data_IF_008604926607
#
_entry.id   IF_008604926607
#
_cell.length_a   1.000
_cell.length_b   1.000
_cell.length_c   1.000
_cell.angle_alpha   90.00
_cell.angle_beta   90.00
_cell.angle_gamma   90.00
#
_symmetry.space_group_name_H-M   'P 1'
#
loop_
_entity.id
_entity.type
_entity.pdbx_description
1 polymer ?
#
# COMPACT_ATOMS: atom_id res chain seq x y z
N UNK A 1 65.98 4.26 -8.34
CA UNK A 1 64.79 4.26 -7.82
C UNK A 1 64.00 5.39 -7.27
N UNK A 2 64.75 6.75 -6.55
CA UNK A 2 64.38 7.56 -5.99
C UNK A 2 63.86 8.27 -6.96
N UNK A 3 64.51 8.33 -8.25
CA UNK A 3 63.74 10.10 -9.15
C UNK A 3 62.53 9.70 -9.96
N UNK A 4 62.28 7.83 -9.73
CA UNK A 4 60.76 7.60 -10.26
C UNK A 4 59.42 7.54 -9.31
N UNK A 5 60.33 7.51 -7.93
CA UNK A 5 59.03 7.69 -7.11
C UNK A 5 58.97 9.27 -6.61
N UNK A 6 60.01 10.36 -7.06
CA UNK A 6 59.29 11.63 -6.66
C UNK A 6 59.13 12.19 -8.25
N UNK A 7 58.69 11.74 -9.24
CA UNK A 7 58.28 11.96 -10.49
C UNK A 7 56.84 11.16 -10.35
N UNK A 8 56.12 10.09 -9.41
CA UNK A 8 54.94 9.35 -9.32
C UNK A 8 54.26 10.62 -8.16
N UNK A 9 54.92 10.60 -7.10
CA UNK A 9 54.29 11.56 -6.26
C UNK A 9 53.74 12.93 -6.95
N UNK A 10 54.88 13.93 -7.11
CA UNK A 10 54.31 15.37 -8.00
C UNK A 10 53.09 14.88 -9.14
N UNK A 11 53.04 14.08 -9.69
CA UNK A 11 51.74 14.19 -11.00
C UNK A 11 50.55 13.60 -9.66
N UNK A 12 50.47 12.73 -8.09
CA UNK A 12 49.46 12.85 -7.78
C UNK A 12 49.00 14.00 -7.20
N UNK A 13 49.88 14.66 -6.20
CA UNK A 13 49.12 15.90 -6.07
C UNK A 13 48.28 16.88 -6.91
N UNK A 14 48.85 16.83 -8.29
CA UNK A 14 48.97 17.75 -9.47
C UNK A 14 47.43 17.47 -9.64
N UNK A 15 47.03 16.07 -9.78
CA UNK A 15 45.71 15.43 -9.83
C UNK A 15 44.82 15.51 -9.07
N UNK A 16 45.49 15.68 -7.67
CA UNK A 16 44.32 15.99 -6.71
C UNK A 16 44.08 17.12 -6.84
N UNK A 17 44.72 18.01 -7.15
CA UNK A 17 44.17 19.58 -7.32
C UNK A 17 43.66 20.09 -8.50
N UNK A 18 43.68 18.88 -9.68
CA UNK A 18 42.69 18.93 -10.66
C UNK A 18 41.12 18.80 -10.66
N UNK A 19 41.07 17.48 -9.58
CA UNK A 19 39.56 17.05 -9.31
C UNK A 19 39.28 17.65 -8.34
N UNK A 20 40.29 18.79 -7.50
CA UNK A 20 39.66 19.68 -6.16
C UNK A 20 38.69 20.99 -7.28
N UNK A 21 39.48 21.41 -8.49
CA UNK A 21 39.12 22.67 -9.25
C UNK A 21 37.71 22.14 -9.54
N UNK A 22 37.65 20.97 -10.12
CA UNK A 22 36.49 20.79 -10.85
C UNK A 22 35.01 20.09 -10.18
N UNK A 23 35.36 19.71 -8.64
CA UNK A 23 34.28 19.72 -7.91
C UNK A 23 33.89 20.68 -6.88
N UNK A 24 32.86 20.51 -6.20
CA UNK A 24 32.15 21.11 -5.33
C UNK A 24 32.92 20.84 -3.99
N UNK A 25 33.44 21.82 -3.15
CA UNK A 25 34.67 21.56 -2.25
C UNK A 25 33.98 21.00 -1.03
N UNK A 26 32.97 21.10 -0.68
CA UNK A 26 32.66 19.87 0.65
C UNK A 26 32.26 18.60 -0.04
N UNK A 27 31.95 18.53 -1.30
CA UNK A 27 32.02 17.21 -1.82
C UNK A 27 33.50 16.37 -2.15
N UNK A 28 34.20 17.15 -2.52
CA UNK A 28 36.16 17.17 -2.28
C UNK A 28 36.39 16.65 -0.95
N UNK A 29 35.83 17.44 -0.23
CA UNK A 29 36.63 17.38 1.27
C UNK A 29 35.76 15.90 2.47
N UNK A 30 34.96 16.01 1.61
CA UNK A 30 34.30 14.35 2.70
C UNK A 30 34.44 13.18 1.81
N UNK A 31 34.47 13.03 0.49
CA UNK A 31 34.62 12.14 -0.52
C UNK A 31 35.97 11.73 -1.37
N UNK A 32 36.30 12.51 -1.51
CA UNK A 32 37.65 12.27 -2.27
C UNK A 32 38.59 12.63 -1.57
N UNK A 33 39.31 13.54 -0.69
CA UNK A 33 40.30 13.95 -0.08
C UNK A 33 40.62 12.94 1.44
N UNK A 34 39.29 11.82 1.40
CA UNK A 34 39.85 11.29 2.61
C UNK A 34 40.00 9.84 1.75
N UNK A 35 40.66 9.40 0.50
CA UNK A 35 40.78 8.03 0.08
C UNK A 35 42.60 8.14 -0.09
N UNK A 36 43.11 7.13 -0.37
CA UNK A 36 44.16 6.85 -1.05
C UNK A 36 44.60 6.22 -2.30
N UNK A 37 44.80 7.43 -2.78
CA UNK A 37 45.82 7.39 -4.52
C UNK A 37 46.63 7.03 -4.73
N UNK A 38 46.52 5.94 -5.62
CA UNK A 38 48.16 5.28 -6.37
C UNK A 38 47.70 5.16 -7.74
N UNK A 39 48.81 5.47 -8.35
CA UNK A 39 48.89 5.15 -10.34
C UNK A 39 49.86 3.62 -10.52
N UNK A 40 49.10 3.09 -10.88
CA UNK A 40 49.53 1.40 -11.46
C UNK A 40 48.85 1.25 -12.85
N UNK A 41 49.94 0.90 -13.64
CA UNK A 41 49.18 0.97 -15.19
C UNK A 41 48.64 1.56 -15.76
N UNK A 42 49.36 3.15 -15.84
CA UNK A 42 48.43 4.36 -16.48
C UNK A 42 47.31 4.20 -15.68
N UNK A 43 46.66 3.61 -14.63
CA UNK A 43 45.57 3.23 -14.36
C UNK A 43 45.33 4.33 -12.35
N UNK A 44 44.81 5.76 -12.69
CA UNK A 44 44.58 6.03 -10.85
C UNK A 44 44.28 5.22 -10.13
N UNK A 45 44.41 4.44 -9.39
CA UNK A 45 43.36 3.58 -8.09
C UNK A 45 43.15 4.92 -7.35
N UNK A 46 41.73 5.04 -6.71
CA UNK A 46 41.12 5.51 -5.68
C UNK A 46 40.88 4.20 -4.91
N UNK A 47 41.55 4.11 -3.50
CA UNK A 47 41.23 3.24 -2.43
C UNK A 47 40.15 3.96 -1.51
N UNK A 48 38.99 3.28 -1.58
CA UNK A 48 37.58 3.74 -0.50
C UNK A 48 37.80 2.96 0.86
N UNK A 49 37.53 3.65 1.77
CA UNK A 49 37.51 2.63 3.36
C UNK A 49 36.31 1.39 2.91
N UNK A 50 35.35 1.85 2.72
CA UNK A 50 34.25 0.50 2.53
C UNK A 50 33.59 0.16 1.36
N UNK A 51 32.94 -0.45 0.88
CA UNK A 51 32.11 -0.67 -0.51
C UNK A 51 31.03 0.44 -0.82
N UNK A 52 30.36 1.13 0.16
CA UNK A 52 29.47 1.78 0.56
C UNK A 52 30.26 3.21 -0.46
N UNK A 53 31.29 3.52 0.01
CA UNK A 53 31.89 4.99 -0.33
C UNK A 53 32.27 4.46 -1.88
N UNK A 54 32.69 3.67 -1.86
CA UNK A 54 33.39 3.40 -3.31
C UNK A 54 32.40 3.05 -4.57
N UNK A 55 31.01 2.39 -4.46
CA UNK A 55 29.70 2.55 -4.93
C UNK A 55 29.29 3.99 -5.14
N UNK A 56 29.80 5.35 -4.34
CA UNK A 56 29.24 6.30 -4.48
C UNK A 56 29.93 7.35 -5.20
N UNK A 57 30.79 7.00 -4.90
CA UNK A 57 31.97 7.85 -5.82
C UNK A 57 31.96 7.46 -6.83
N UNK A 58 31.78 5.99 -7.30
CA UNK A 58 31.92 5.89 -8.60
C UNK A 58 30.81 6.36 -9.24
N UNK A 59 29.52 5.83 -8.93
CA UNK A 59 28.02 6.38 -9.61
C UNK A 59 27.83 8.05 -9.20
N UNK A 60 27.76 9.09 -8.30
CA UNK A 60 28.01 10.35 -8.25
C UNK A 60 29.02 11.18 -8.85
N UNK A 61 30.52 10.42 -8.42
CA UNK A 61 31.91 11.55 -9.17
C UNK A 61 32.66 10.66 -9.92
N UNK A 62 32.12 9.49 -11.02
CA UNK A 62 32.74 8.32 -11.34
C UNK A 62 32.76 9.71 -12.79
N UNK A 63 31.81 10.07 -13.60
CA UNK A 63 32.32 11.27 -14.82
C UNK A 63 33.13 12.36 -14.71
N UNK A 64 33.39 12.92 -13.51
CA UNK A 64 34.15 13.93 -12.88
C UNK A 64 35.82 13.40 -12.61
N UNK A 65 35.61 12.61 -12.23
CA UNK A 65 36.91 11.48 -12.19
C UNK A 65 37.92 11.18 -13.54
N UNK A 66 36.80 10.71 -13.65
CA UNK A 66 37.21 9.69 -15.16
C UNK A 66 37.76 11.22 -16.37
N UNK A 67 36.83 12.42 -16.40
CA UNK A 67 37.25 13.46 -17.34
C UNK A 67 38.48 14.27 -16.58
N UNK A 68 38.64 14.34 -15.73
CA UNK A 68 39.90 14.90 -14.91
C UNK A 68 41.33 13.70 -15.92
N UNK A 69 41.00 12.66 -14.92
CA UNK A 69 42.35 11.68 -15.43
C UNK A 69 42.67 11.04 -16.73
N UNK A 70 41.28 11.26 -17.43
CA UNK A 70 42.02 11.38 -19.06
C UNK A 70 42.47 12.91 -19.06
N UNK A 71 42.56 13.86 -18.68
CA UNK A 71 43.91 15.03 -19.36
C UNK A 71 45.06 14.55 -19.23
N UNK A 72 45.11 13.44 -18.03
CA UNK A 72 46.64 13.47 -17.56
C UNK A 72 46.94 11.78 -18.27
N UNK A 73 45.81 11.17 -19.10
CA UNK A 73 46.09 9.62 -19.88
C UNK A 73 46.26 8.55 -19.06
N UNK A 74 45.41 8.87 -17.73
CA UNK A 74 45.16 7.78 -16.81
C UNK A 74 43.68 7.38 -16.62
N UNK A 75 43.59 6.00 -16.83
CA UNK A 75 41.75 5.51 -16.88
C UNK A 75 41.65 5.61 -15.11
N UNK A 76 40.68 5.62 -14.50
CA UNK A 76 40.29 5.69 -12.98
C UNK A 76 39.78 4.39 -12.39
N UNK A 77 40.14 4.10 -11.42
CA UNK A 77 39.85 2.51 -11.08
C UNK A 77 39.13 2.74 -9.25
N UNK A 78 38.11 3.05 -8.43
CA UNK A 78 37.49 2.83 -7.45
C UNK A 78 37.68 1.63 -6.93
N UNK A 79 38.67 1.23 -5.48
CA UNK A 79 39.24 -0.25 -5.14
C UNK A 79 38.33 0.16 -3.69
N UNK A 80 38.20 -0.67 -2.63
CA UNK A 80 38.20 -0.73 -1.37
C UNK A 80 39.25 -1.26 -0.47
N UNK A 81 39.63 -1.03 0.46
CA UNK A 81 40.69 -1.51 1.45
C UNK A 81 40.65 -3.04 1.54
N UNK A 82 41.58 -4.24 1.42
CA UNK A 82 41.19 -5.16 1.78
C UNK A 82 40.67 -6.18 0.66
N UNK A 83 40.27 -5.82 -0.43
CA UNK A 83 39.55 -6.50 -1.98
C UNK A 83 40.88 -7.66 -2.60
N UNK A 84 41.21 -8.47 -2.70
CA UNK A 84 42.09 -8.86 -3.78
C UNK A 84 41.74 -8.70 -5.41
N UNK A 85 43.01 -8.05 -5.78
CA UNK A 85 42.17 -7.50 -7.05
C UNK A 85 41.58 -7.80 -7.64
N UNK A 86 40.58 -7.70 -8.36
CA UNK A 86 39.81 -8.43 -9.53
C UNK A 86 40.15 -7.52 -10.73
N UNK A 87 40.81 -8.68 -11.81
CA UNK A 87 41.15 -8.00 -13.18
C UNK A 87 40.02 -6.26 -13.42
N UNK A 88 40.53 -5.63 -14.22
CA UNK A 88 39.65 -4.49 -15.14
C UNK A 88 38.73 -4.83 -15.62
N UNK A 89 37.51 -4.94 -15.47
CA UNK A 89 36.24 -4.63 -15.57
C UNK A 89 36.16 -3.72 -16.86
N UNK A 90 36.12 -4.50 -18.33
CA UNK A 90 35.97 -3.29 -19.49
C UNK A 90 34.60 -2.74 -19.13
N UNK A 91 34.60 -1.36 -20.07
CA UNK A 91 33.53 -0.58 -20.23
C UNK A 91 32.57 -1.32 -21.05
N UNK A 92 31.80 -2.26 -20.29
CA UNK A 92 30.53 -2.85 -20.58
C UNK A 92 29.61 -1.60 -20.33
N UNK A 93 29.08 -0.15 -21.32
CA UNK A 93 27.65 0.07 -21.37
C UNK A 93 26.56 -0.87 -20.92
N UNK A 94 26.89 -1.67 -20.10
CA UNK A 94 25.84 -2.55 -19.88
C UNK A 94 25.13 -1.97 -18.93
N UNK A 95 24.19 -0.74 -18.84
CA UNK A 95 22.99 -0.48 -17.74
C UNK A 95 22.26 -1.42 -18.10
N UNK A 96 22.31 -2.56 -17.43
CA UNK A 96 21.37 -3.53 -16.67
C UNK A 96 20.34 -2.38 -16.51
N UNK A 97 19.33 -2.85 -17.60
CA UNK A 97 17.82 -2.22 -17.63
C UNK A 97 17.26 -3.11 -16.15
N UNK A 98 16.84 -2.45 -15.31
CA UNK A 98 16.18 -3.35 -14.42
C UNK A 98 15.07 -3.28 -15.03
N UNK A 99 14.72 -4.76 -15.04
CA UNK A 99 13.18 -5.03 -15.25
C UNK A 99 12.72 -5.85 -14.13
N UNK A 100 11.06 -5.27 -13.70
CA UNK A 100 10.53 -5.44 -12.83
C UNK A 100 10.58 -7.17 -13.29
N UNK A 101 10.58 -7.97 -12.17
CA UNK A 101 10.18 -9.36 -12.12
C UNK A 101 8.78 -9.10 -12.76
N UNK A 102 8.41 -10.16 -13.99
CA UNK A 102 7.16 -9.95 -14.92
C UNK A 102 5.62 -10.38 -13.85
N UNK A 103 5.51 -9.38 -12.99
CA UNK A 103 4.00 -9.29 -12.67
C UNK A 103 3.42 -10.00 -13.44
N UNK A 104 2.98 -11.00 -13.63
CA UNK A 104 2.54 -12.11 -14.80
C UNK A 104 1.16 -10.68 -14.98
N UNK A 105 0.47 -10.36 -16.16
CA UNK A 105 -0.13 -9.59 -16.53
C UNK A 105 -1.44 -10.29 -16.07
N UNK A 106 -1.85 -9.47 -15.22
CA UNK A 106 -3.12 -9.84 -14.14
C UNK A 106 -4.07 -9.28 -15.67
N UNK A 107 -5.63 -9.93 -15.78
CA UNK A 107 -6.50 -9.22 -16.80
C UNK A 107 -6.99 -7.77 -16.80
N UNK A 108 -6.68 -7.29 -15.68
CA UNK A 108 -7.11 -6.04 -15.14
C UNK A 108 -6.56 -4.81 -16.58
N UNK A 109 -5.85 -5.29 -17.87
CA UNK A 109 -5.55 -4.54 -19.18
C UNK A 109 -6.85 -4.06 -19.50
N UNK A 110 -8.19 -4.51 -19.26
CA UNK A 110 -9.25 -3.96 -19.44
C UNK A 110 -10.00 -3.05 -18.57
N UNK A 111 -9.78 -2.63 -17.32
CA UNK A 111 -10.44 -2.26 -16.33
C UNK A 111 -10.54 -0.61 -16.80
N UNK A 112 -11.59 -0.30 -16.31
CA UNK A 112 -11.70 1.41 -16.80
C UNK A 112 -12.70 1.90 -16.12
N UNK A 113 -13.10 3.18 -15.76
CA UNK A 113 -13.75 3.95 -14.46
C UNK A 113 -15.08 3.68 -14.79
N UNK A 114 -15.66 2.88 -16.13
CA UNK A 114 -16.83 2.55 -16.19
C UNK A 114 -17.10 1.18 -15.41
N UNK A 115 -16.51 0.40 -14.40
CA UNK A 115 -16.25 -0.61 -13.64
C UNK A 115 -16.60 -0.05 -12.47
N UNK A 116 -15.95 1.16 -12.07
CA UNK A 116 -16.37 1.54 -10.88
C UNK A 116 -18.10 2.12 -10.62
N UNK A 117 -18.59 1.25 -9.98
CA UNK A 117 -19.65 1.98 -9.75
C UNK A 117 -19.92 2.97 -8.89
N UNK A 118 -20.22 4.10 -9.38
CA UNK A 118 -19.60 5.48 -8.51
C UNK A 118 -21.56 5.52 -7.84
N UNK A 119 -21.05 6.21 -6.65
CA UNK A 119 -22.45 6.87 -6.10
C UNK A 119 -22.11 8.00 -4.95
N UNK A 120 -23.29 9.11 -4.81
CA UNK A 120 -23.25 10.30 -4.76
C UNK A 120 -21.78 10.44 -3.54
N UNK A 121 -21.81 9.64 -2.69
CA UNK A 121 -20.77 9.65 -1.61
C UNK A 121 -18.88 9.43 -2.18
N UNK A 122 -19.02 8.52 -3.45
CA UNK A 122 -17.68 8.45 -3.80
C UNK A 122 -17.66 8.92 -5.62
N UNK A 123 -18.41 10.19 -5.70
CA UNK A 123 -18.23 11.07 -6.92
C UNK A 123 -17.08 11.85 -6.59
N UNK A 124 -16.91 12.31 -6.08
CA UNK A 124 -15.79 13.42 -5.41
C UNK A 124 -14.32 12.30 -5.91
N UNK A 125 -13.78 11.43 -5.34
CA UNK A 125 -12.78 10.24 -5.28
C UNK A 125 -12.72 10.35 -6.69
N UNK A 126 -13.79 9.93 -7.70
CA UNK A 126 -13.50 9.36 -8.82
C UNK A 126 -13.47 10.59 -9.61
N UNK A 127 -13.35 11.91 -9.39
CA UNK A 127 -14.15 12.40 -10.51
C UNK A 127 -12.03 13.10 -10.29
N UNK A 128 -11.80 13.09 -9.24
CA UNK A 128 -10.32 13.36 -8.69
C UNK A 128 -9.43 12.21 -9.70
N UNK A 129 -9.78 11.58 -9.74
CA UNK A 129 -9.11 10.27 -10.58
C UNK A 129 -8.87 10.47 -11.57
N UNK A 130 -10.36 10.50 -12.27
CA UNK A 130 -10.01 11.23 -13.91
C UNK A 130 -9.86 12.16 -14.38
N UNK A 131 -9.72 13.75 -13.67
CA UNK A 131 -9.23 14.81 -13.68
C UNK A 131 -7.54 14.13 -13.77
N UNK A 132 -7.04 13.14 -12.47
CA UNK A 132 -5.09 13.23 -12.53
C UNK A 132 -4.85 12.07 -13.73
N UNK A 133 -5.75 11.24 -13.99
CA UNK A 133 -5.21 10.64 -15.42
C UNK A 133 -5.80 10.95 -16.52
N UNK A 134 -6.39 12.40 -16.38
CA UNK A 134 -6.23 13.14 -17.72
C UNK A 134 -5.67 14.39 -17.32
N UNK A 135 -4.41 14.09 -16.80
CA UNK A 135 -2.87 15.04 -16.71
C UNK A 135 -2.81 16.45 -15.78
N UNK A 136 -4.02 16.42 -14.42
CA UNK A 136 -3.88 17.60 -13.93
C UNK A 136 -3.01 17.12 -12.65
N UNK A 137 -2.07 17.85 -12.71
CA UNK A 137 -0.97 17.28 -11.54
C UNK A 137 -1.19 18.32 -10.62
N UNK A 138 -2.11 19.11 -10.54
CA UNK A 138 -1.79 20.46 -9.73
C UNK A 138 -2.30 19.98 -7.94
N UNK A 139 -3.14 18.76 -8.15
CA UNK A 139 -3.09 17.80 -6.68
C UNK A 139 -2.23 16.79 -6.09
N UNK A 140 -1.60 16.43 -7.11
CA UNK A 140 -0.50 15.45 -6.87
C UNK A 140 -0.15 15.42 -5.53
N UNK A 141 0.25 14.18 -4.58
CA UNK A 141 -0.25 13.16 -4.46
C UNK A 141 -1.64 13.04 -4.62
N UNK A 142 -2.32 12.33 -5.03
CA UNK A 142 -3.62 11.91 -4.97
C UNK A 142 -3.52 10.88 -3.63
N UNK A 143 -4.13 11.08 -2.40
CA UNK A 143 -4.32 9.96 -1.46
C UNK A 143 -5.72 9.31 -1.08
N UNK A 144 -5.87 7.93 -1.97
CA UNK A 144 -7.22 7.34 -1.60
C UNK A 144 -7.07 6.18 -0.16
N UNK A 145 -8.15 6.72 0.56
CA UNK A 145 -8.15 5.58 1.52
C UNK A 145 -9.66 5.34 1.40
N UNK A 146 -9.86 4.60 2.43
CA UNK A 146 -11.35 3.19 2.90
C UNK A 146 -10.91 2.01 3.30
N UNK A 147 -11.72 1.24 3.58
CA UNK A 147 -12.29 0.44 4.32
C UNK A 147 -11.36 -0.82 3.37
N UNK A 148 -11.20 -1.85 3.69
CA UNK A 148 -11.48 -2.88 2.50
C UNK A 148 -12.55 -2.91 1.77
N UNK A 149 -11.57 -3.86 -0.09
CA UNK A 149 -12.69 -4.10 -0.60
C UNK A 149 -13.93 -2.87 -1.24
N UNK A 150 -13.43 -1.40 -0.68
CA UNK A 150 -14.06 -0.34 -1.06
C UNK A 150 -14.18 -0.06 -2.50
N UNK A 151 -13.06 -0.69 -3.18
CA UNK A 151 -12.67 -0.20 -4.63
C UNK A 151 -11.50 0.46 -4.71
N UNK A 152 -10.83 0.68 -3.92
CA UNK A 152 -9.49 1.30 -4.02
C UNK A 152 -8.64 0.89 -5.16
N UNK A 153 -8.15 -0.24 -5.18
CA UNK A 153 -6.80 -0.85 -6.68
C UNK A 153 -7.92 -0.81 -7.17
N UNK A 154 -9.58 -0.91 -7.59
CA UNK A 154 -9.94 -0.64 -8.85
C UNK A 154 -9.59 0.87 -9.29
N UNK A 155 -10.17 1.42 -8.22
CA UNK A 155 -9.42 3.28 -8.94
C UNK A 155 -8.20 3.37 -9.27
N UNK A 156 -7.19 2.44 -8.59
CA UNK A 156 -5.70 2.69 -8.93
C UNK A 156 -5.28 2.68 -10.60
N UNK A 157 -5.71 1.59 -10.82
CA UNK A 157 -5.95 0.25 -11.97
C UNK A 157 -7.01 1.50 -13.09
N UNK A 158 -8.01 1.74 -12.89
CA UNK A 158 -8.52 2.97 -13.62
C UNK A 158 -7.31 3.77 -14.06
N UNK A 159 -6.84 4.54 -13.21
CA UNK A 159 -5.86 5.57 -13.34
C UNK A 159 -4.68 5.14 -14.50
N UNK A 160 -4.53 4.04 -14.15
CA UNK A 160 -3.31 3.69 -14.79
C UNK A 160 -3.56 3.25 -16.11
N UNK A 161 -4.76 2.61 -16.16
CA UNK A 161 -5.02 2.23 -17.69
C UNK A 161 -5.77 3.61 -18.79
N UNK A 162 -6.27 4.70 -18.08
CA UNK A 162 -6.36 6.03 -18.52
C UNK A 162 -5.41 6.78 -18.83
N UNK A 163 -4.51 7.03 -17.54
CA UNK A 163 -3.15 7.90 -17.73
C UNK A 163 -2.51 7.77 -19.28
N UNK A 164 -1.75 8.82 -19.47
CA UNK A 164 -1.38 8.85 -20.65
C UNK A 164 0.47 8.77 -20.46
N UNK A 165 1.41 8.22 -21.08
CA UNK A 165 2.82 7.87 -21.05
C UNK A 165 3.21 6.97 -20.15
N UNK A 166 4.56 7.08 -19.67
CA UNK A 166 4.58 5.62 -18.82
C UNK A 166 4.09 5.48 -17.14
N UNK A 167 3.28 4.69 -17.15
CA UNK A 167 3.25 4.33 -15.70
C UNK A 167 3.69 3.39 -14.71
N UNK A 168 4.22 3.66 -14.24
CA UNK A 168 4.75 2.72 -12.91
C UNK A 168 3.68 2.07 -11.95
N UNK A 169 3.37 0.82 -11.73
CA UNK A 169 2.33 0.90 -10.43
C UNK A 169 2.69 -0.36 -10.01
N UNK A 170 3.03 -0.51 -8.66
CA UNK A 170 3.18 -1.31 -7.90
C UNK A 170 2.24 -1.29 -6.31
N UNK A 171 1.96 -2.37 -6.05
CA UNK A 171 1.68 -2.62 -4.21
C UNK A 171 2.90 -2.28 -3.59
N UNK A 172 2.49 -1.80 -2.14
CA UNK A 172 3.39 -1.82 -0.64
C UNK A 172 4.27 -3.28 -0.68
N UNK A 173 3.82 -3.90 -1.12
CA UNK A 173 4.10 -5.76 -0.67
C UNK A 173 5.31 -5.63 -1.78
N UNK A 174 4.74 -5.24 -3.49
CA UNK A 174 5.90 -4.98 -4.76
C UNK A 174 6.64 -4.65 -4.36
N UNK A 175 7.31 -3.10 -3.81
CA UNK A 175 7.99 -2.04 -3.79
C UNK A 175 8.62 -2.90 -2.81
N UNK A 176 8.39 -3.29 -1.39
CA UNK A 176 9.39 -3.93 -0.38
C UNK A 176 10.31 -4.94 -1.10
N UNK A 177 9.29 -5.81 -2.16
CA UNK A 177 10.06 -7.16 -2.55
C UNK A 177 11.36 -6.99 -3.45
N UNK A 178 11.35 -5.67 -4.77
CA UNK A 178 11.78 -4.96 -5.27
C UNK A 178 12.86 -4.36 -5.22
N UNK A 179 12.57 -3.47 -4.17
CA UNK A 179 13.47 -2.64 -2.69
C UNK A 179 14.51 -4.09 -2.56
N UNK A 180 14.49 -4.56 -1.53
CA UNK A 180 15.43 -5.52 -1.29
C UNK A 180 16.15 -6.55 -2.35
N UNK A 181 15.35 -6.96 -3.57
CA UNK A 181 15.86 -7.66 -4.52
C UNK A 181 17.39 -6.91 -5.05
N UNK A 182 16.12 -5.53 -5.45
CA UNK A 182 17.07 -4.45 -6.27
C UNK A 182 18.92 -3.98 -4.86
N UNK A 183 18.67 -4.08 -3.78
CA UNK A 183 19.50 -4.23 -2.76
C UNK A 183 20.56 -5.14 -2.68
N UNK A 184 20.15 -6.71 -2.98
CA UNK A 184 21.13 -7.55 -3.00
C UNK A 184 21.53 -7.51 -4.25
N UNK A 185 21.28 -7.62 -5.22
CA UNK A 185 21.61 -7.54 -6.48
C UNK A 185 22.38 -6.28 -7.05
N UNK A 186 22.43 -5.18 -6.19
CA UNK A 186 23.21 -4.52 -6.36
C UNK A 186 22.73 -3.19 -7.13
N UNK A 187 21.41 -3.49 -7.79
CA UNK A 187 20.72 -2.34 -8.96
C UNK A 187 20.00 -1.45 -7.84
N UNK A 188 20.24 -1.09 -7.05
CA UNK A 188 19.09 -0.03 -6.54
C UNK A 188 19.16 1.27 -7.06
N UNK A 189 20.21 1.56 -7.99
CA UNK A 189 19.92 2.93 -8.63
C UNK A 189 19.04 2.88 -9.90
N UNK A 190 19.38 2.12 -10.73
CA UNK A 190 18.41 1.13 -11.67
C UNK A 190 17.10 1.11 -11.73
N UNK A 191 16.90 0.97 -10.08
CA UNK A 191 15.73 0.42 -9.43
C UNK A 191 14.89 1.95 -9.45
N UNK A 192 15.98 2.59 -8.45
CA UNK A 192 15.60 4.27 -8.64
C UNK A 192 15.15 4.91 -9.66
N UNK A 193 15.91 4.82 -10.66
CA UNK A 193 15.70 5.20 -12.11
C UNK A 193 14.55 4.66 -12.54
N UNK A 194 14.02 3.39 -12.62
CA UNK A 194 12.81 2.93 -13.30
C UNK A 194 11.60 3.51 -12.57
N UNK A 195 11.40 3.26 -11.46
CA UNK A 195 10.53 4.27 -10.47
C UNK A 195 10.08 5.45 -10.40
N UNK A 196 11.59 6.41 -11.11
CA UNK A 196 11.67 8.18 -11.31
C UNK A 196 11.14 8.13 -12.78
N UNK A 197 11.57 7.34 -13.11
CA UNK A 197 11.31 7.82 -15.23
C UNK A 197 10.24 6.75 -15.72
N UNK A 198 8.42 7.60 -15.04
CA UNK A 198 7.76 7.81 -15.45
C UNK A 198 6.89 8.68 -15.22
N UNK A 199 5.45 8.95 -15.62
CA UNK A 199 4.75 10.15 -16.05
C UNK A 199 3.47 9.89 -14.89
N UNK A 200 3.43 8.75 -14.66
CA UNK A 200 2.22 8.35 -13.79
C UNK A 200 2.71 7.65 -12.82
N UNK A 201 3.05 7.26 -11.32
CA UNK A 201 3.79 6.42 -10.27
C UNK A 201 2.21 6.60 -9.28
N UNK A 202 2.01 5.11 -9.42
CA UNK A 202 1.28 4.80 -8.47
C UNK A 202 1.54 3.46 -7.14
N UNK A 203 0.76 3.87 -6.06
CA UNK A 203 1.46 2.72 -5.11
C UNK A 203 0.12 2.37 -4.45
N UNK A 204 0.03 1.06 -4.37
CA UNK A 204 -1.32 0.71 -3.87
C UNK A 204 -0.92 -0.02 -2.34
N UNK A 205 -2.01 0.41 -1.55
CA UNK A 205 -1.86 -0.28 -0.20
C UNK A 205 -0.31 0.39 0.75
N UNK A 206 -0.33 1.68 0.84
CA UNK A 206 1.46 2.11 1.29
C UNK A 206 1.10 1.54 2.47
N UNK A 207 0.03 1.34 3.42
CA UNK A 207 0.18 0.52 4.58
C UNK A 207 1.41 -0.64 4.57
N UNK A 208 1.56 -1.37 3.75
CA UNK A 208 2.48 -2.38 3.91
C UNK A 208 3.69 -1.89 4.12
N UNK A 209 4.23 -0.86 3.97
CA UNK A 209 5.57 -0.27 4.25
C UNK A 209 5.51 0.17 5.61
N UNK A 210 4.34 0.30 6.43
CA UNK A 210 5.12 0.16 8.36
C UNK A 210 5.76 -0.87 8.66
N UNK A 211 6.60 -0.25 9.65
CA UNK A 211 7.62 -0.60 10.46
C UNK A 211 9.07 -0.82 9.45
N UNK A 212 8.86 -1.07 8.06
CA UNK A 212 10.20 -1.73 7.01
C UNK A 212 10.56 0.64 6.98
N UNK A 213 11.21 0.65 8.22
CA UNK A 213 12.16 2.08 7.81
C UNK A 213 12.57 2.36 7.17
N UNK A 214 13.93 1.84 6.65
CA UNK A 214 14.20 1.90 5.46
C UNK A 214 14.15 2.02 4.12
N UNK A 215 13.00 1.00 3.96
CA UNK A 215 12.38 1.16 2.92
C UNK A 215 11.40 1.99 2.72
N UNK A 216 10.89 2.85 3.50
CA UNK A 216 9.43 3.86 4.18
C UNK A 216 10.35 4.95 3.61
N UNK A 217 11.48 5.24 3.98
CA UNK A 217 12.37 6.39 4.15
C UNK A 217 12.72 6.63 2.50
N UNK A 218 12.91 6.06 1.92
CA UNK A 218 13.33 5.43 0.24
C UNK A 218 12.06 5.66 -0.67
N UNK A 219 10.83 5.26 -0.14
CA UNK A 219 9.78 5.47 -0.49
C UNK A 219 9.12 7.10 -0.42
N UNK A 220 9.39 7.41 0.27
CA UNK A 220 9.29 9.28 0.54
C UNK A 220 10.00 9.81 -0.26
N UNK A 221 11.27 9.56 -0.36
CA UNK A 221 11.98 10.31 -0.76
C UNK A 221 11.72 9.78 -2.31
N UNK A 222 11.68 8.90 -2.84
CA UNK A 222 10.67 9.22 -4.14
C UNK A 222 9.79 10.00 -4.31
N UNK A 223 8.69 9.99 -3.56
CA UNK A 223 7.52 10.52 -3.52
C UNK A 223 7.63 12.12 -3.85
N UNK A 224 8.73 12.62 -2.88
CA UNK A 224 9.29 14.37 -3.18
C UNK A 224 9.92 14.53 -4.25
N UNK A 225 10.79 13.23 -4.56
CA UNK A 225 11.67 13.05 -5.93
C UNK A 225 10.52 13.72 -7.18
N UNK A 226 9.72 12.39 -7.31
CA UNK A 226 8.30 12.59 -7.98
C UNK A 226 7.68 13.93 -8.26
N UNK A 227 7.28 14.66 -6.89
CA UNK A 227 6.18 15.59 -6.51
C UNK A 227 7.01 17.15 -7.51
N UNK A 228 8.30 17.06 -7.30
CA UNK A 228 9.17 17.94 -7.39
C UNK A 228 9.43 18.30 -9.15
N UNK A 229 9.58 17.09 -9.66
CA UNK A 229 9.65 16.93 -11.09
C UNK A 229 7.99 16.77 -11.91
N UNK A 230 7.22 17.30 -11.07
CA UNK A 230 5.62 17.19 -11.76
C UNK A 230 5.13 15.88 -12.23
N UNK A 231 4.90 14.86 -11.71
CA UNK A 231 4.63 13.87 -11.87
C UNK A 231 3.45 13.75 -10.92
N UNK A 232 2.16 12.42 -11.60
CA UNK A 232 1.69 12.13 -11.40
C UNK A 232 1.49 11.28 -10.22
N UNK A 233 1.14 11.15 -8.85
CA UNK A 233 1.52 10.29 -7.95
C UNK A 233 -0.06 9.77 -7.65
N UNK A 234 -0.66 8.43 -6.98
CA UNK A 234 -1.77 8.00 -6.62
C UNK A 234 -0.91 7.03 -5.76
N UNK A 235 -1.50 7.13 -4.51
CA UNK A 235 -1.56 6.41 -3.20
C UNK A 235 -2.60 6.20 -2.69
N UNK A 236 -2.71 4.64 -2.43
CA UNK A 236 -4.18 3.84 -1.53
C UNK A 236 -3.64 3.21 -0.36
N UNK A 237 -4.37 3.65 0.64
CA UNK A 237 -4.42 2.91 1.70
C UNK A 237 -5.79 2.69 2.37
N UNK A 238 -5.75 2.00 3.51
CA UNK A 238 -7.00 1.58 4.17
C UNK A 238 -7.39 2.57 5.54
N UNK A 239 -6.83 3.62 5.38
CA UNK A 239 -6.73 4.51 6.72
C UNK A 239 -6.35 5.73 6.23
N UNK A 240 -6.45 6.93 6.28
CA UNK A 240 -6.49 8.72 6.49
C UNK A 240 -4.82 8.88 6.74
N UNK A 241 -4.10 9.24 6.07
CA UNK A 241 -3.05 9.48 6.49
C UNK A 241 -2.23 9.94 7.88
N UNK A 242 -3.26 10.95 8.52
CA UNK A 242 -2.95 11.10 9.98
C UNK A 242 -3.14 9.74 10.93
N UNK A 243 -3.81 8.61 10.36
CA UNK A 243 -4.67 7.61 11.16
C UNK A 243 -3.52 6.14 10.95
N UNK A 244 -2.42 6.40 9.73
CA UNK A 244 -1.51 5.10 9.37
C UNK A 244 -0.63 5.33 10.86
N UNK A 245 -0.64 3.63 11.07
CA UNK A 245 -0.07 3.02 12.33
C UNK A 245 1.77 2.76 11.53
N UNK A 246 2.58 2.96 12.64
CA UNK A 246 4.13 2.70 11.57
C UNK A 246 4.70 3.59 10.76
N UNK A 247 3.86 4.95 10.32
CA UNK A 247 4.71 5.91 10.01
C UNK A 247 5.00 7.13 11.05
N UNK A 248 6.17 8.16 10.65
CA UNK A 248 6.13 9.20 11.48
C UNK A 248 5.16 10.13 11.21
N UNK A 249 5.24 11.58 11.72
CA UNK A 249 4.41 12.67 11.50
C UNK A 249 5.23 13.17 9.73
N UNK A 250 6.64 12.94 10.00
CA UNK A 250 7.29 13.90 8.39
C UNK A 250 6.25 13.05 7.51
N UNK A 251 6.07 11.54 7.40
CA UNK A 251 5.85 11.00 6.67
C UNK A 251 4.11 11.28 6.20
N UNK A 252 3.46 11.42 7.12
CA UNK A 252 1.59 11.55 7.48
C UNK A 252 1.69 12.80 6.68
N UNK A 253 2.50 13.46 7.09
CA UNK A 253 2.21 15.13 6.24
C UNK A 253 2.55 15.49 4.88
N UNK A 254 3.72 14.72 4.59
CA UNK A 254 4.01 14.21 3.18
C UNK A 254 3.40 13.36 2.70
N UNK A 255 2.49 12.67 2.74
CA UNK A 255 1.43 11.44 2.40
C UNK A 255 0.23 12.60 1.76
N UNK A 256 -0.19 13.84 2.74
CA UNK A 256 -1.56 14.41 3.22
C UNK A 256 -0.92 15.59 2.39
N UNK A 257 0.38 15.83 1.81
CA UNK A 257 0.53 17.42 1.12
C UNK A 257 -0.26 17.41 -0.12
N UNK A 258 -1.13 16.74 -0.50
CA UNK A 258 -1.74 17.07 -1.59
C UNK A 258 -3.54 16.61 -1.56
N UNK A 259 -3.88 16.24 -2.58
CA UNK A 259 -5.45 15.72 -2.42
C UNK A 259 -5.78 14.65 -1.46
N UNK A 260 -6.76 14.55 -0.65
CA UNK A 260 -6.77 13.18 0.59
C UNK A 260 -8.18 13.16 0.19
N UNK A 261 -8.69 11.72 -0.41
CA UNK A 261 -10.52 11.44 -0.48
C UNK A 261 -10.30 10.26 -0.12
N UNK A 262 -11.67 10.03 0.53
CA UNK A 262 -12.09 8.83 0.66
C UNK A 262 -13.02 8.06 -0.02
N UNK A 263 -13.01 7.15 0.17
CA UNK A 263 -13.93 5.83 -0.76
C UNK A 263 -14.47 5.22 0.71
N UNK A 264 -15.42 5.26 0.53
CA UNK A 264 -16.91 4.88 1.52
C UNK A 264 -16.71 3.40 1.05
N UNK A 265 -17.53 2.36 1.78
CA UNK A 265 -18.09 1.06 1.65
C UNK A 265 -19.09 0.95 0.50
N UNK A 266 -19.47 0.20 -0.13
CA UNK A 266 -20.54 -0.03 -1.10
C UNK A 266 -21.52 -0.09 -0.32
N UNK A 267 -22.68 1.00 -0.67
CA UNK A 267 -23.92 0.85 -0.43
C UNK A 267 -24.98 -0.21 -0.63
N UNK A 268 -26.05 -0.39 -0.24
CA UNK A 268 -27.09 -1.13 -1.16
C UNK A 268 -27.46 -1.01 -2.08
N UNK A 269 -27.16 0.18 -2.83
CA UNK A 269 -27.86 0.29 -4.09
C UNK A 269 -26.49 0.22 -5.39
N UNK A 270 -24.82 0.20 -4.56
CA UNK A 270 -24.03 0.03 -5.54
C UNK A 270 -23.48 -1.24 -5.32
N UNK A 271 -24.04 -1.97 -4.40
CA UNK A 271 -23.80 -3.79 -4.44
C UNK A 271 -24.98 -4.27 -5.27
N UNK A 272 -26.08 -3.69 -5.71
CA UNK A 272 -27.11 -4.42 -6.50
C UNK A 272 -26.98 -4.28 -7.70
N UNK A 273 -26.27 -2.69 -8.22
CA UNK A 273 -25.01 -2.79 -9.47
C UNK A 273 -24.78 -3.66 -9.89
N UNK A 274 -23.41 -3.44 -8.94
CA UNK A 274 -22.37 -4.79 -9.25
C UNK A 274 -23.13 -6.15 -9.66
N UNK A 275 -24.25 -6.95 -8.53
CA UNK A 275 -24.38 -8.13 -8.54
C UNK A 275 -25.35 -8.11 -9.95
N UNK A 276 -25.87 -7.25 -10.22
CA UNK A 276 -26.58 -6.76 -11.99
C UNK A 276 -25.93 -7.13 -12.87
N UNK A 277 -24.51 -6.51 -12.82
CA UNK A 277 -23.57 -6.45 -13.72
C UNK A 277 -23.01 -8.32 -13.98
N UNK A 278 -22.98 -9.13 -12.95
CA UNK A 278 -22.57 -10.47 -13.27
C UNK A 278 -23.75 -11.52 -14.22
N UNK A 279 -24.38 -10.46 -14.38
CA UNK A 279 -25.66 -11.18 -15.04
C UNK A 279 -27.61 -12.32 -14.12
N UNK A 280 -27.79 -11.52 -12.67
CA UNK A 280 -28.75 -11.52 -12.33
C UNK A 280 -29.67 -10.47 -13.03
N UNK A 281 -31.47 -10.79 -12.48
CA UNK A 281 -32.22 -10.08 -12.49
C UNK A 281 -32.10 -9.58 -11.41
N UNK A 282 -32.38 -8.26 -11.56
CA UNK A 282 -33.07 -7.17 -10.62
C UNK A 282 -33.21 -7.08 -8.97
N UNK A 283 -34.20 -8.57 -9.01
CA UNK A 283 -35.07 -8.82 -7.96
C UNK A 283 -33.89 -9.69 -7.15
N UNK A 284 -33.27 -10.48 -8.05
CA UNK A 284 -32.05 -11.61 -7.35
C UNK A 284 -30.92 -10.59 -6.85
N UNK A 285 -30.65 -9.44 -7.79
CA UNK A 285 -29.62 -8.78 -7.29
C UNK A 285 -29.93 -7.93 -6.24
N UNK A 286 -31.13 -7.37 -5.60
CA UNK A 286 -31.85 -6.67 -4.80
C UNK A 286 -31.82 -7.59 -3.36
N UNK A 287 -32.25 -8.89 -3.41
CA UNK A 287 -32.23 -9.77 -2.32
C UNK A 287 -31.08 -10.05 -2.06
N UNK A 288 -29.82 -10.27 -2.96
CA UNK A 288 -28.35 -10.85 -2.73
C UNK A 288 -28.14 -9.52 -2.24
N UNK A 289 -27.99 -8.24 -2.60
CA UNK A 289 -27.66 -6.54 -1.70
C UNK A 289 -28.14 -6.93 -0.92
N UNK A 290 -29.26 -6.81 -0.18
CA UNK A 290 -30.06 -6.93 1.02
C UNK A 290 -29.49 -7.89 2.48
N UNK A 291 -28.92 -9.09 2.17
CA UNK A 291 -28.08 -9.98 2.77
C UNK A 291 -26.71 -9.93 2.91
N UNK A 292 -25.75 -9.20 1.66
CA UNK A 292 -24.62 -9.05 2.21
C UNK A 292 -24.32 -8.00 3.00
N UNK A 293 -23.37 -7.83 3.42
CA UNK A 293 -22.54 -6.97 4.32
C UNK A 293 -21.82 -6.11 2.93
N UNK A 294 -21.68 -4.91 4.02
CA UNK A 294 -21.23 -3.49 3.39
C UNK A 294 -19.91 -3.90 3.04
N UNK A 295 -19.55 -5.17 2.49
CA UNK A 295 -18.06 -5.54 2.24
C UNK A 295 -17.73 -5.78 0.74
N UNK A 296 -17.24 -5.03 -0.01
CA UNK A 296 -16.76 -5.12 -1.42
C UNK A 296 -16.22 -6.03 -1.60
N UNK A 297 -15.39 -6.99 -0.97
CA UNK A 297 -14.83 -8.05 -1.48
C UNK A 297 -15.85 -9.68 -1.37
N UNK A 298 -16.63 -9.47 -0.35
CA UNK A 298 -17.36 -10.61 -0.39
C UNK A 298 -18.39 -10.45 -1.65
N UNK A 299 -18.97 -8.82 -2.14
CA UNK A 299 -19.85 -8.76 -3.24
C UNK A 299 -19.40 -9.26 -4.55
N UNK A 300 -18.05 -8.79 -4.46
CA UNK A 300 -17.05 -8.86 -5.94
C UNK A 300 -17.11 -10.62 -6.12
N UNK A 301 -16.73 -11.09 -4.75
CA UNK A 301 -16.51 -12.31 -4.64
C UNK A 301 -17.42 -13.38 -5.16
N UNK A 302 -18.88 -12.96 -4.27
CA UNK A 302 -20.56 -13.36 -4.84
C UNK A 302 -20.58 -12.76 -6.35
N UNK A 303 -20.15 -11.91 -6.68
CA UNK A 303 -20.31 -11.29 -8.88
C UNK A 303 -19.49 -12.22 -9.64
N UNK A 304 -18.91 -12.55 -8.90
CA UNK A 304 -17.55 -13.33 -9.68
C UNK A 304 -18.12 -15.28 -10.17
N UNK A 305 -18.30 -15.50 -8.73
CA UNK A 305 -19.24 -16.42 -8.33
C UNK A 305 -20.34 -17.16 -9.36
N UNK A 306 -21.41 -15.95 -9.56
CA UNK A 306 -22.06 -15.98 -10.56
C UNK A 306 -21.96 -16.03 -11.86
N UNK A 307 -21.02 -15.00 -12.34
CA UNK A 307 -20.56 -14.71 -13.79
C UNK A 307 -20.10 -16.27 -14.42
N UNK A 308 -19.15 -17.29 -13.35
CA UNK A 308 -18.61 -18.14 -13.83
C UNK A 308 -19.46 -18.70 -14.31
N UNK A 309 -20.78 -18.99 -13.43
CA UNK A 309 -21.87 -20.37 -13.06
C UNK A 309 -22.93 -19.75 -14.33
N UNK A 310 -22.88 -18.38 -14.80
CA UNK A 310 -23.96 -18.19 -16.21
C UNK A 310 -22.73 -18.84 -17.34
N UNK A 311 -21.76 -18.40 -17.12
CA UNK A 311 -20.48 -18.88 -18.64
C UNK A 311 -20.53 -19.94 -18.85
N UNK A 312 -20.48 -20.76 -17.51
CA UNK A 312 -20.01 -22.29 -17.58
C UNK A 312 -21.36 -23.20 -18.31
N UNK A 313 -22.70 -22.52 -17.69
CA UNK A 313 -23.81 -23.04 -17.50
C UNK A 313 -24.81 -22.77 -18.57
N UNK A 314 -24.31 -21.68 -19.17
CA UNK A 314 -25.28 -20.98 -19.56
C UNK A 314 -26.58 -20.77 -19.25
N UNK A 315 -26.97 -20.53 -18.23
CA UNK A 315 -28.28 -20.33 -17.96
C UNK A 315 -28.43 -18.85 -16.89
N UNK A 316 -29.36 -18.06 -16.73
CA UNK A 316 -29.18 -16.87 -15.86
C UNK A 316 -29.31 -17.68 -14.48
N UNK A 317 -28.54 -16.73 -13.25
CA UNK A 317 -28.94 -17.18 -11.89
C UNK A 317 -30.01 -16.59 -11.38
N UNK A 318 -31.18 -17.83 -10.95
CA UNK A 318 -32.68 -17.30 -10.24
C UNK A 318 -32.27 -17.20 -8.53
N UNK A 319 -33.32 -17.03 -7.54
CA UNK A 319 -32.59 -16.96 -6.38
C UNK A 319 -33.01 -18.42 -5.63
N UNK A 320 -33.00 -19.81 -6.44
CA UNK A 320 -32.84 -21.27 -5.93
C UNK A 320 -31.65 -21.24 -6.34
N UNK A 321 -31.05 -21.32 -7.82
CA UNK A 321 -29.64 -21.63 -7.45
C UNK A 321 -28.76 -20.17 -6.98
N UNK A 322 -28.96 -19.43 -7.09
CA UNK A 322 -28.48 -18.26 -5.98
C UNK A 322 -27.97 -18.83 -4.96
N UNK A 323 -29.06 -19.19 -3.72
CA UNK A 323 -29.16 -19.66 -2.44
C UNK A 323 -28.12 -21.07 -2.72
N UNK A 324 -27.88 -21.75 -3.67
CA UNK A 324 -27.24 -23.14 -3.21
C UNK A 324 -25.90 -22.61 -3.60
N UNK A 325 -25.66 -22.05 -4.94
CA UNK A 325 -24.31 -21.39 -5.17
C UNK A 325 -23.83 -20.56 -3.96
N UNK A 326 -24.05 -20.23 -3.57
CA UNK A 326 -23.46 -18.99 -2.32
C UNK A 326 -24.03 -19.20 -0.70
N UNK A 327 -24.64 -20.64 -0.57
CA UNK A 327 -24.92 -20.74 0.75
C UNK A 327 -24.19 -20.54 1.51
N UNK A 328 -22.58 -21.74 1.62
CA UNK A 328 -21.61 -21.11 1.65
C UNK A 328 -20.83 -19.53 2.45
N UNK A 329 -21.38 -18.58 1.25
CA UNK A 329 -21.03 -17.53 1.45
C UNK A 329 -21.90 -16.41 2.06
N UNK A 330 -23.22 -17.09 1.57
CA UNK A 330 -24.31 -16.23 2.55
C UNK A 330 -24.57 -16.58 3.90
N UNK A 331 -24.15 -17.69 4.59
CA UNK A 331 -23.78 -18.08 5.94
C UNK A 331 -23.19 -17.40 6.31
N UNK A 332 -21.55 -17.26 5.98
CA UNK A 332 -21.06 -16.62 6.47
C UNK A 332 -21.27 -15.16 6.73
N UNK A 333 -21.67 -14.42 5.83
CA UNK A 333 -22.41 -12.93 5.73
C UNK A 333 -23.13 -12.63 6.97
N UNK A 334 -23.07 -13.60 8.13
CA UNK A 334 -24.30 -12.75 8.90
C UNK A 334 -24.57 -11.34 9.16
N UNK A 335 -25.09 -10.62 8.85
CA UNK A 335 -25.26 -9.31 8.94
C UNK A 335 -25.71 -8.95 10.44
N UNK A 336 -25.05 -7.75 10.97
CA UNK A 336 -25.34 -7.15 12.63
C UNK A 336 -26.62 -7.17 13.03
N UNK A 337 -27.33 -7.26 12.18
CA UNK A 337 -28.94 -7.09 12.36
C UNK A 337 -29.45 -8.44 12.67
N UNK A 338 -28.98 -9.44 11.94
CA UNK A 338 -29.89 -11.03 11.75
C UNK A 338 -28.58 -11.70 13.05
N UNK A 339 -27.55 -11.00 13.28
CA UNK A 339 -26.53 -11.22 14.57
C UNK A 339 -27.63 -11.01 16.22
N UNK A 340 -27.77 -9.94 15.81
CA UNK A 340 -28.75 -9.20 16.94
C UNK A 340 -29.95 -9.78 17.18
N UNK A 341 -31.09 -10.06 16.10
CA UNK A 341 -31.82 -10.89 15.95
C UNK A 341 -31.61 -12.15 16.68
N UNK A 342 -30.92 -12.89 15.80
CA UNK A 342 -30.89 -14.75 16.79
C UNK A 342 -30.32 -14.38 18.34
N UNK A 343 -29.45 -13.31 18.74
CA UNK A 343 -29.24 -13.45 19.83
C UNK A 343 -30.60 -13.29 20.82
N UNK A 344 -31.03 -11.97 20.60
CA UNK A 344 -32.54 -11.85 20.95
C UNK A 344 -33.45 -13.04 21.13
N UNK A 345 -33.39 -13.85 20.21
CA UNK A 345 -34.17 -15.17 20.03
C UNK A 345 -33.86 -16.14 21.78
N UNK A 346 -32.12 -16.35 21.77
CA UNK A 346 -31.68 -16.97 22.21
C UNK A 346 -31.93 -16.47 23.81
N UNK A 347 -31.90 -15.29 24.23
CA UNK A 347 -31.81 -14.45 25.66
C UNK A 347 -33.21 -14.13 26.03
N UNK A 348 -34.14 -14.53 24.95
CA UNK A 348 -36.17 -14.52 25.23
C UNK A 348 -36.60 -13.11 25.28
N UNK A 349 -35.45 -11.84 24.28
CA UNK A 349 -35.80 -10.75 24.54
C UNK A 349 -36.33 -9.99 22.67
N UNK A 350 -37.29 -9.59 23.02
CA UNK A 350 -37.42 -8.94 21.78
C UNK A 350 -36.76 -8.10 21.32
N UNK A 351 -36.18 -7.94 19.84
CA UNK A 351 -35.57 -6.48 19.30
C UNK A 351 -35.76 -5.13 19.72
N UNK A 352 -37.55 -5.67 19.43
CA UNK A 352 -38.01 -3.58 19.64
C UNK A 352 -37.28 -3.40 21.24
N UNK A 353 -37.11 -4.13 21.93
CA UNK A 353 -37.04 -4.06 23.46
C UNK A 353 -35.72 -3.63 23.86
N UNK A 354 -34.65 -4.38 22.58
CA UNK A 354 -33.58 -4.22 22.62
C UNK A 354 -33.12 -2.96 22.54
N UNK A 355 -34.04 -2.25 21.44
CA UNK A 355 -33.62 -1.20 20.41
C UNK A 355 -34.00 0.52 21.34
N UNK A 356 -35.35 -0.55 21.91
CA UNK A 356 -36.33 0.11 23.05
C UNK A 356 -34.92 1.33 24.47
N UNK A 357 -36.12 2.09 25.18
CA UNK A 357 -35.32 3.03 26.08
C UNK A 357 -35.32 2.48 27.25
N UNK A 358 -36.25 1.24 27.58
CA UNK A 358 -36.24 -0.09 28.91
C UNK A 358 -35.09 -0.05 29.62
N UNK A 359 -35.05 -0.18 31.12
CA UNK A 359 -34.08 0.04 32.07
C UNK A 359 -34.58 -0.98 32.81
N UNK A 360 -35.01 -2.30 32.05
CA UNK A 360 -35.03 -3.46 33.22
C UNK A 360 -33.74 -4.10 33.15
N UNK A 361 -33.45 -4.58 34.37
CA UNK A 361 -32.02 -5.40 34.48
C UNK A 361 -31.83 -6.66 33.42
N UNK A 362 -32.54 -6.83 33.47
CA UNK A 362 -32.66 -8.52 32.04
C UNK A 362 -32.20 -7.93 30.71
N UNK A 363 -32.56 -6.53 30.44
CA UNK A 363 -32.63 -5.80 29.17
C UNK A 363 -31.38 -5.15 28.89
N UNK A 364 -30.67 -4.35 29.89
CA UNK A 364 -29.45 -3.84 30.42
C UNK A 364 -28.80 -5.14 30.24
N UNK A 365 -28.53 -6.38 30.76
CA UNK A 365 -27.65 -7.19 30.60
C UNK A 365 -27.68 -7.49 29.14
N UNK A 366 -28.96 -8.13 28.86
CA UNK A 366 -29.01 -8.59 27.50
C UNK A 366 -28.21 -7.86 26.65
N UNK A 367 -28.35 -6.19 26.60
CA UNK A 367 -27.67 -5.40 25.50
C UNK A 367 -26.10 -4.86 25.65
N UNK A 368 -25.52 -5.24 26.73
CA UNK A 368 -24.23 -5.40 27.12
C UNK A 368 -23.18 -6.74 26.97
N UNK A 369 -24.30 -7.54 26.74
CA UNK A 369 -24.12 -9.33 26.49
C UNK A 369 -23.96 -8.67 24.62
N UNK A 370 -24.77 -8.66 24.37
CA UNK A 370 -24.81 -8.19 22.58
C UNK A 370 -23.65 -7.55 22.23
N UNK A 371 -23.58 -6.28 23.25
CA UNK A 371 -22.55 -5.35 22.37
C UNK A 371 -21.31 -6.05 22.53
N UNK A 372 -20.77 -6.67 23.59
CA UNK A 372 -19.50 -7.16 23.81
C UNK A 372 -19.21 -8.53 22.39
N UNK A 373 -20.64 -9.41 22.52
CA UNK A 373 -20.77 -10.50 21.38
C UNK A 373 -20.31 -9.96 20.15
N UNK A 374 -20.83 -8.82 19.67
CA UNK A 374 -20.99 -8.47 18.57
C UNK A 374 -19.10 -7.71 18.52
N UNK A 375 -19.15 -7.12 19.70
CA UNK A 375 -17.34 -6.70 19.30
C UNK A 375 -16.10 -8.00 19.33
N UNK A 376 -16.22 -9.17 19.44
CA UNK A 376 -15.51 -10.30 19.64
C UNK A 376 -16.34 -11.15 18.29
N UNK A 377 -17.19 -10.87 17.66
CA UNK A 377 -17.76 -11.93 16.77
C UNK A 377 -16.98 -10.78 15.21
N UNK A 378 -17.49 -9.47 15.55
CA UNK A 378 -17.04 -8.69 14.39
C UNK A 378 -16.08 -7.52 14.52
N UNK A 379 -15.57 -7.00 12.63
CA UNK A 379 -14.61 -5.80 13.41
C UNK A 379 -15.73 -4.65 13.38
N UNK A 380 -16.44 -4.34 14.06
CA UNK A 380 -17.44 -2.94 13.66
C UNK A 380 -17.16 -2.26 14.85
N UNK A 381 -16.69 -0.97 14.07
CA UNK A 381 -16.16 -0.01 15.81
C UNK A 381 -17.78 0.49 16.34
N UNK A 382 -17.53 0.43 17.09
CA UNK A 382 -17.97 1.11 19.13
C UNK A 382 -19.40 1.84 18.46
N UNK A 383 -19.03 2.41 17.38
CA UNK A 383 -20.40 3.62 17.20
C UNK A 383 -20.82 2.61 16.61
N UNK A 384 -20.57 1.95 15.47
CA UNK A 384 -21.70 1.05 14.44
C UNK A 384 -22.33 0.16 15.52
N UNK A 385 -21.86 -0.84 16.49
CA UNK A 385 -22.63 -1.31 17.66
C UNK A 385 -23.69 -0.84 18.34
N UNK A 386 -23.08 0.13 18.47
CA UNK A 386 -24.17 1.21 19.29
C UNK A 386 -25.58 1.19 18.51
N UNK A 387 -25.41 1.86 16.84
CA UNK A 387 -26.25 1.66 16.17
C UNK A 387 -27.04 0.31 15.88
N UNK A 388 -26.89 -1.02 15.87
CA UNK A 388 -27.29 -1.51 15.96
C UNK A 388 -27.65 -2.51 16.82
N UNK A 389 -27.89 -2.28 18.43
CA UNK A 389 -28.19 -2.13 19.74
C UNK A 389 -29.10 -0.94 20.40
N UNK A 390 -29.66 -0.14 19.02
CA UNK A 390 -30.74 0.83 19.44
C UNK A 390 -30.07 2.36 19.40
N UNK A 391 -29.66 2.58 18.49
CA UNK A 391 -28.74 4.19 18.69
C UNK A 391 -27.86 4.27 19.84
N UNK A 392 -26.94 3.78 20.53
CA UNK A 392 -26.32 4.21 22.02
C UNK A 392 -25.58 4.36 21.14
N UNK A 393 -24.99 5.45 21.97
CA UNK A 393 -23.40 6.20 21.91
C UNK A 393 -22.12 5.21 22.21
N UNK A 394 -20.91 5.73 21.53
CA UNK A 394 -20.11 5.23 21.84
C UNK A 394 -19.38 4.66 23.47
N UNK A 395 -19.80 5.92 23.98
CA UNK A 395 -19.28 6.00 25.53
C UNK A 395 -20.26 4.44 26.36
N UNK A 396 -21.71 4.87 25.73
CA UNK A 396 -22.62 3.59 26.48
C UNK A 396 -21.94 2.54 26.08
N UNK A 397 -21.25 2.04 24.91
CA UNK A 397 -20.85 0.58 24.12
C UNK A 397 -19.36 0.11 25.19
N UNK A 398 -18.02 1.37 25.21
CA UNK A 398 -17.41 0.93 25.73
C UNK A 398 -17.60 1.01 27.30
N UNK A 399 -18.94 1.58 27.97
CA UNK A 399 -19.04 1.13 29.19
C UNK A 399 -19.63 -0.21 29.31
N UNK A 400 -20.37 -0.62 28.68
CA UNK A 400 -21.02 -2.17 28.35
C UNK A 400 -20.48 -3.46 28.14
N UNK A 401 -19.31 -3.13 27.17
CA UNK A 401 -18.13 -4.12 26.86
C UNK A 401 -17.47 -3.78 28.63
N UNK A 402 -16.91 -3.09 28.99
CA UNK A 402 -16.24 -3.20 30.14
C UNK A 402 -16.83 -3.46 31.11
N UNK A 403 -18.21 -3.38 31.20
CA UNK A 403 -19.17 -4.40 32.55
C UNK A 403 -18.74 -5.86 32.36
N UNK A 404 -18.59 -6.35 30.89
CA UNK A 404 -19.35 -7.40 30.39
C UNK A 404 -17.56 -8.40 31.22
N UNK A 405 -16.83 -7.61 30.40
CA UNK A 405 -15.12 -8.24 30.94
C UNK A 405 -15.53 -8.52 32.34
N UNK A 406 -15.89 -7.38 33.23
CA UNK A 406 -14.89 -7.73 34.57
C UNK A 406 -16.47 -8.63 35.14
N UNK A 407 -17.02 -9.17 34.71
CA UNK A 407 -18.47 -9.97 35.16
C UNK A 407 -17.64 -11.64 34.25
N UNK A 408 -16.84 -11.27 33.86
CA UNK A 408 -16.41 -13.14 32.80
C UNK A 408 -15.47 -13.22 34.09
N UNK A 409 -14.89 -12.28 34.91
CA UNK A 409 -13.67 -12.37 35.90
C UNK A 409 -14.16 -13.76 37.23
N UNK A 410 -15.68 -13.71 37.18
CA UNK A 410 -16.01 -13.89 38.33
C UNK A 410 -16.98 -15.11 38.10
N UNK A 411 -17.41 -15.58 37.25
CA UNK A 411 -18.63 -16.00 36.48
C UNK A 411 -18.31 -17.45 35.05
N UNK A 412 -17.56 -18.41 35.57
CA UNK A 412 -17.32 -19.27 33.96
C UNK A 412 -18.23 -19.83 33.25
N UNK A 413 -19.76 -19.97 33.94
CA UNK A 413 -20.78 -19.86 32.73
C UNK A 413 -21.24 -18.82 32.00
N UNK A 414 -20.97 -17.87 32.36
CA UNK A 414 -21.35 -16.55 31.47
C UNK A 414 -20.42 -16.50 30.34
N UNK A 415 -19.08 -16.68 31.36
CA UNK A 415 -17.89 -16.98 29.88
C UNK A 415 -18.16 -17.22 29.03
N UNK A 416 -18.45 -18.92 29.38
CA UNK A 416 -18.82 -20.37 28.38
C UNK A 416 -19.82 -19.71 27.63
N UNK A 417 -20.91 -19.45 27.98
CA UNK A 417 -22.26 -18.34 27.23
C UNK A 417 -21.42 -17.78 26.32
N UNK A 418 -21.02 -16.56 26.69
CA UNK A 418 -20.55 -15.43 25.61
C UNK A 418 -19.54 -16.06 24.62
N UNK A 419 -18.53 -16.95 24.94
CA UNK A 419 -18.13 -17.38 23.62
C UNK A 419 -18.07 -17.93 23.18
N UNK A 420 -19.50 -19.17 23.57
CA UNK A 420 -20.57 -19.77 22.18
C UNK A 420 -21.14 -19.08 21.31
N UNK A 421 -21.59 -17.55 22.21
CA UNK A 421 -22.08 -16.96 21.05
C UNK A 421 -21.16 -16.10 20.05
N UNK A 422 -20.21 -15.82 20.62
CA UNK A 422 -19.34 -14.77 19.55
C UNK A 422 -18.98 -16.14 18.71
N UNK A 423 -18.64 -17.60 19.18
CA UNK A 423 -18.70 -18.71 18.02
C UNK A 423 -19.59 -18.92 17.12
N UNK A 424 -20.56 -18.71 17.36
CA UNK A 424 -21.82 -18.60 16.38
C UNK A 424 -22.07 -17.69 15.55
N UNK A 425 -21.65 -16.54 15.93
CA UNK A 425 -21.87 -14.81 15.40
C UNK A 425 -20.51 -15.32 14.33
N UNK A 426 -19.76 -15.67 14.20
CA UNK A 426 -18.23 -15.89 13.32
C UNK A 426 -18.25 -16.99 12.25
#
# INVERSE_FOLDING_TARGET
MQAAATKTMTNLETIKGAIAAKMDSAAFSSWIAPLNFEIENDTLVLTAQNQFSADFISGVHGATLNAVAAEFGLAVRVAVRGAAAVAPVANDNNVQSYAPAATAASDDAATNFDEFVASDENAFVLSACKKLAAGAVAFSPLFIYGPAGCGKSLLAHCVANASAGRVVMMSGGEFISEFTRALHDRTIFAFKDYCRNCDTFIMDDVQMLAGKRATCEEFLQLVVDLRNAGKNIVLTANAAPSNLTGFDHRAKSLLASGLVADVVAPNANVRRVILMRSGVSGDVATELASRTAADGHLVHGIATKIKTYTELMGTSVDMTVASRLLADTLQRAKTPIAMVRNMCEKLGVSYDAICGRGRARALVLARQTMMAVLKGATNLSLSEIGQYVGGRDHATVVYAIAQVEKQKEGDLVLTAQINQLIAECK
#
